data_IF_025188134676
#
_entry.id   IF_025188134676
#
_cell.length_a   1.000
_cell.length_b   1.000
_cell.length_c   1.000
_cell.angle_alpha   90.00
_cell.angle_beta   90.00
_cell.angle_gamma   90.00
#
_symmetry.space_group_name_H-M   'P 1'
#
loop_
_entity.id
_entity.type
_entity.pdbx_description
1 polymer ?
#
# COMPACT_ATOMS: atom_id res chain seq x y z
N UNK A 1 -34.80 -41.49 45.13
CA UNK A 1 -35.31 -40.25 46.02
C UNK A 1 -33.59 -39.74 46.16
N UNK A 2 -34.20 -38.35 46.04
CA UNK A 2 -32.72 -37.43 45.85
C UNK A 2 -32.17 -36.76 44.57
N UNK A 3 -32.60 -35.95 43.67
CA UNK A 3 -33.08 -34.30 43.75
C UNK A 3 -31.70 -33.64 43.20
N UNK A 4 -31.24 -33.06 41.96
CA UNK A 4 -30.99 -32.38 41.56
C UNK A 4 -29.85 -31.46 42.06
N UNK A 5 -28.63 -31.19 41.74
CA UNK A 5 -28.26 -29.15 42.03
C UNK A 5 -27.39 -29.44 40.61
N UNK A 6 -28.04 -27.99 39.93
CA UNK A 6 -27.59 -27.34 39.23
C UNK A 6 -26.17 -26.82 39.49
N UNK A 7 -24.84 -26.77 38.72
CA UNK A 7 -24.12 -25.78 38.32
C UNK A 7 -24.14 -25.32 36.92
N UNK A 8 -24.07 -23.72 36.98
CA UNK A 8 -23.90 -23.23 35.57
C UNK A 8 -22.53 -22.78 35.91
N UNK A 9 -21.62 -23.88 34.53
CA UNK A 9 -20.43 -23.52 33.72
C UNK A 9 -20.59 -22.34 32.84
N UNK A 10 -20.22 -21.13 33.53
CA UNK A 10 -20.10 -20.08 32.82
C UNK A 10 -19.07 -20.23 31.77
N UNK A 11 -19.20 -20.86 30.35
CA UNK A 11 -18.33 -20.29 29.32
C UNK A 11 -18.06 -19.11 28.93
N UNK A 12 -16.80 -18.87 29.69
CA UNK A 12 -16.37 -17.34 29.00
C UNK A 12 -15.94 -17.50 27.77
N UNK A 13 -17.05 -16.92 27.03
CA UNK A 13 -17.26 -16.59 25.63
C UNK A 13 -15.48 -15.87 25.69
N UNK A 14 -14.37 -16.26 24.22
CA UNK A 14 -13.41 -15.00 24.50
C UNK A 14 -13.56 -14.03 24.05
N UNK A 15 -13.97 -12.58 24.56
CA UNK A 15 -14.33 -11.43 24.62
C UNK A 15 -13.48 -10.96 22.97
N UNK A 16 -13.67 -10.76 22.45
CA UNK A 16 -14.15 -9.80 21.05
C UNK A 16 -12.96 -8.47 20.78
N UNK A 17 -12.28 -9.01 21.66
CA UNK A 17 -10.67 -7.98 22.16
C UNK A 17 -9.50 -7.79 21.30
N UNK A 18 -9.23 -8.97 20.98
CA UNK A 18 -8.11 -9.05 20.20
C UNK A 18 -8.19 -8.39 18.52
N UNK A 19 -9.46 -7.59 18.04
CA UNK A 19 -9.39 -6.88 16.94
C UNK A 19 -8.84 -5.78 16.83
N UNK A 20 -8.12 -5.23 17.42
CA UNK A 20 -8.36 -3.36 17.92
C UNK A 20 -6.53 -3.33 17.60
N UNK A 21 -6.49 -4.35 16.44
CA UNK A 21 -4.72 -4.27 16.32
C UNK A 21 -4.36 -2.77 16.10
N UNK A 22 -3.33 -2.76 16.97
CA UNK A 22 -1.95 -2.08 17.26
C UNK A 22 -1.67 -0.62 16.32
N UNK A 23 -2.54 0.09 16.01
CA UNK A 23 -2.58 0.97 15.63
C UNK A 23 -0.97 2.20 16.07
N UNK A 24 -0.12 1.67 16.45
CA UNK A 24 0.67 2.61 17.17
C UNK A 24 1.99 2.45 15.83
N UNK A 25 2.44 3.60 15.43
CA UNK A 25 3.41 3.64 14.35
C UNK A 25 4.50 3.24 14.71
N UNK A 26 5.46 2.05 13.72
CA UNK A 26 6.91 2.15 14.19
C UNK A 26 7.69 2.75 14.93
N UNK A 27 8.31 2.12 15.20
CA UNK A 27 9.49 2.62 16.54
C UNK A 27 10.60 3.19 15.31
N UNK A 28 10.75 4.42 15.64
CA UNK A 28 11.39 5.30 15.21
C UNK A 28 10.76 6.27 13.83
N UNK A 29 9.73 5.67 13.37
CA UNK A 29 8.59 6.91 12.50
C UNK A 29 8.74 8.25 13.04
N UNK A 30 8.40 8.68 13.89
CA UNK A 30 8.54 10.07 14.51
C UNK A 30 9.63 10.72 14.61
N UNK A 31 10.67 9.95 14.64
CA UNK A 31 12.11 10.39 14.70
C UNK A 31 12.49 10.67 12.98
N UNK A 32 12.00 9.67 12.07
CA UNK A 32 12.52 9.82 11.39
C UNK A 32 11.62 11.00 10.74
N UNK A 33 10.56 11.28 10.45
CA UNK A 33 9.56 12.60 9.81
C UNK A 33 10.31 13.53 10.36
N UNK A 34 10.45 13.67 11.53
CA UNK A 34 11.56 14.93 12.11
C UNK A 34 12.40 15.57 11.48
N UNK A 35 13.21 14.59 11.45
CA UNK A 35 14.64 14.94 10.65
C UNK A 35 14.27 15.62 9.51
N UNK A 36 15.46 16.09 9.02
CA UNK A 36 15.53 17.01 7.76
C UNK A 36 15.24 16.34 6.47
N UNK A 37 14.42 16.91 5.66
CA UNK A 37 13.64 16.18 4.29
C UNK A 37 15.25 15.79 3.64
N UNK A 38 15.63 14.81 2.76
CA UNK A 38 16.23 14.06 1.97
C UNK A 38 16.80 15.56 1.21
N UNK A 39 18.01 15.50 0.94
CA UNK A 39 17.90 16.77 -0.68
C UNK A 39 17.57 16.04 -1.87
N UNK A 40 17.85 16.36 -2.96
CA UNK A 40 17.28 16.75 -3.98
C UNK A 40 18.10 15.45 -4.55
N UNK A 41 19.55 15.57 -4.27
CA UNK A 41 20.31 14.42 -5.23
C UNK A 41 19.94 12.48 -4.38
N UNK A 42 19.24 12.83 -2.82
CA UNK A 42 18.79 11.42 -2.43
C UNK A 42 17.35 11.57 -2.90
N UNK A 43 16.53 12.12 -3.07
CA UNK A 43 15.34 11.62 -3.66
C UNK A 43 14.98 11.30 -4.80
N UNK A 44 15.92 12.08 -5.62
CA UNK A 44 16.20 11.50 -7.29
C UNK A 44 16.82 9.84 -7.03
N UNK A 45 17.63 9.76 -5.96
CA UNK A 45 18.27 8.26 -5.71
C UNK A 45 17.26 7.29 -5.87
N UNK A 46 16.31 7.98 -4.94
CA UNK A 46 15.03 6.59 -4.53
C UNK A 46 13.82 7.00 -5.57
N UNK A 47 14.04 7.78 -6.19
CA UNK A 47 12.73 8.32 -7.48
C UNK A 47 12.78 6.82 -8.47
N UNK A 48 11.01 7.39 -8.98
CA UNK A 48 10.92 6.10 -10.15
C UNK A 48 12.05 6.40 -11.36
N UNK A 49 11.65 4.90 -11.70
CA UNK A 49 13.37 3.90 -12.63
C UNK A 49 12.27 4.39 -13.58
N UNK A 50 12.96 5.03 -14.70
CA UNK A 50 12.21 5.12 -16.36
C UNK A 50 13.02 3.66 -17.03
N UNK A 51 14.06 3.02 -16.37
CA UNK A 51 14.18 1.44 -16.91
C UNK A 51 13.82 0.36 -16.57
N UNK A 52 12.63 0.50 -15.41
CA UNK A 52 11.60 -0.73 -14.63
C UNK A 52 10.15 0.08 -14.34
N UNK A 53 9.39 0.02 -15.75
CA UNK A 53 7.96 0.68 -15.88
C UNK A 53 7.61 0.04 -16.90
N UNK A 54 6.20 0.57 -17.11
CA UNK A 54 5.51 0.20 -18.76
C UNK A 54 6.03 1.02 -19.31
N UNK A 55 5.67 0.75 -20.74
CA UNK A 55 5.76 1.61 -21.69
C UNK A 55 5.24 2.58 -21.83
N UNK A 56 3.96 2.64 -21.61
CA UNK A 56 2.95 4.12 -21.41
C UNK A 56 3.45 5.08 -20.50
N UNK A 57 4.21 5.11 -19.94
CA UNK A 57 4.73 5.78 -18.70
C UNK A 57 6.42 6.20 -19.05
N UNK A 58 6.46 7.93 -18.90
CA UNK A 58 7.68 8.28 -19.04
C UNK A 58 7.46 9.33 -18.00
N UNK A 59 8.77 8.43 -17.29
CA UNK A 59 9.57 9.17 -16.10
C UNK A 59 10.22 10.83 -16.34
N UNK A 60 9.67 11.92 -14.97
CA UNK A 60 10.50 12.98 -15.67
C UNK A 60 11.30 13.61 -14.39
N UNK A 61 11.66 14.60 -14.61
CA UNK A 61 12.56 15.21 -13.41
C UNK A 61 13.91 14.12 -12.35
N UNK A 62 14.32 13.51 -13.44
CA UNK A 62 15.10 12.71 -12.74
C UNK A 62 15.04 11.98 -11.90
N UNK A 63 13.26 11.57 -11.90
CA UNK A 63 12.32 10.40 -11.26
C UNK A 63 11.16 10.56 -10.20
N UNK A 64 10.75 11.77 -9.89
CA UNK A 64 10.39 12.63 -8.88
C UNK A 64 8.91 12.33 -9.03
N UNK A 65 9.12 12.66 -10.52
CA UNK A 65 7.60 12.05 -11.00
C UNK A 65 7.59 11.41 -12.31
N UNK A 66 6.23 11.15 -12.67
CA UNK A 66 5.92 10.47 -13.87
C UNK A 66 4.75 10.72 -14.41
N UNK A 67 4.54 10.57 -16.40
CA UNK A 67 3.37 10.86 -16.85
C UNK A 67 3.07 9.94 -17.56
N UNK A 68 2.00 9.40 -17.08
CA UNK A 68 1.14 7.82 -17.86
C UNK A 68 0.12 8.30 -19.81
N UNK A 69 0.63 8.01 -20.76
CA UNK A 69 -0.14 8.01 -21.61
C UNK A 69 -1.10 7.57 -21.57
N UNK A 70 -2.15 8.45 -22.27
CA UNK A 70 -3.15 8.05 -22.40
C UNK A 70 -3.80 6.58 -22.77
N UNK A 71 -3.71 5.86 -22.70
CA UNK A 71 -3.96 4.60 -23.27
C UNK A 71 -5.18 3.56 -22.38
N UNK A 72 -6.01 3.70 -23.28
CA UNK A 72 -7.24 2.97 -23.05
C UNK A 72 -6.82 1.18 -22.84
N UNK A 73 -7.71 0.97 -21.78
CA UNK A 73 -7.85 -0.58 -21.90
C UNK A 73 -6.39 -1.24 -21.10
N UNK A 74 -5.66 -0.65 -20.70
CA UNK A 74 -4.09 -0.72 -20.03
C UNK A 74 -4.07 -0.66 -18.69
N UNK A 75 -3.24 -1.51 -18.20
CA UNK A 75 -2.51 -1.52 -16.61
C UNK A 75 -1.35 -0.86 -16.62
N UNK A 76 -0.66 0.04 -15.99
CA UNK A 76 0.65 0.23 -16.41
C UNK A 76 0.92 0.93 -14.52
N UNK A 77 2.45 0.09 -14.87
CA UNK A 77 2.84 0.11 -13.12
C UNK A 77 4.76 0.57 -13.63
N UNK A 78 4.88 1.51 -12.12
CA UNK A 78 6.60 1.68 -12.39
C UNK A 78 6.91 1.50 -10.88
N UNK A 79 8.36 0.78 -11.09
CA UNK A 79 9.12 0.79 -9.77
C UNK A 79 9.91 1.79 -9.43
N UNK A 80 10.28 2.17 -8.11
CA UNK A 80 11.69 2.91 -7.48
C UNK A 80 12.99 2.32 -8.41
N UNK A 81 13.66 3.23 -8.28
CA UNK A 81 15.16 2.49 -8.40
C UNK A 81 15.90 1.84 -7.21
N UNK A 82 15.39 2.02 -6.10
CA UNK A 82 15.80 1.47 -5.21
C UNK A 82 14.73 0.35 -4.35
N UNK A 83 15.48 -0.77 -4.08
CA UNK A 83 14.69 -1.54 -2.68
C UNK A 83 15.21 -1.57 -2.13
N UNK A 84 14.17 -1.93 -0.96
CA UNK A 84 14.64 -1.92 0.67
C UNK A 84 14.53 -3.32 0.83
N UNK A 85 15.71 -3.44 1.91
CA UNK A 85 15.59 -5.36 2.68
C UNK A 85 15.90 -5.10 3.61
N UNK A 86 16.32 -3.76 4.43
CA UNK A 86 16.31 -3.91 6.11
C UNK A 86 15.86 -2.21 6.23
N UNK A 87 16.00 -2.12 7.38
CA UNK A 87 15.85 -0.35 8.27
C UNK A 87 13.90 0.26 8.00
N UNK A 88 13.98 1.33 8.42
CA UNK A 88 12.45 1.62 8.32
C UNK A 88 12.76 2.91 7.07
N UNK A 89 11.82 2.86 6.13
CA UNK A 89 11.53 3.66 5.00
C UNK A 89 10.16 4.67 4.85
N UNK A 90 10.36 5.86 4.34
CA UNK A 90 8.78 6.62 4.31
C UNK A 90 9.08 7.08 2.99
N UNK A 91 8.31 7.51 2.46
CA UNK A 91 8.51 8.17 1.22
C UNK A 91 6.57 8.92 0.67
N UNK A 92 6.89 10.01 0.26
CA UNK A 92 5.40 10.67 0.14
C UNK A 92 4.65 10.06 -1.10
N UNK A 93 4.09 10.16 -1.50
CA UNK A 93 3.64 9.86 -2.88
C UNK A 93 2.26 11.22 -3.05
N UNK A 94 2.41 12.66 -4.10
CA UNK A 94 1.65 13.05 -4.54
C UNK A 94 0.80 12.74 -5.63
N UNK A 95 -0.76 12.52 -5.79
CA UNK A 95 -1.15 11.91 -6.57
C UNK A 95 -2.67 12.59 -6.53
N UNK A 96 -2.71 13.56 -7.46
CA UNK A 96 -4.44 14.37 -7.81
C UNK A 96 -5.12 13.54 -7.99
N UNK A 97 -6.86 14.10 -6.80
CA UNK A 97 -7.77 13.14 -7.38
C UNK A 97 -8.53 12.78 -8.30
N UNK A 98 -7.93 13.84 -9.27
CA UNK A 98 -8.61 13.75 -10.55
C UNK A 98 -8.07 12.61 -11.46
N UNK A 99 -6.55 12.49 -10.94
CA UNK A 99 -5.64 11.91 -12.18
C UNK A 99 -5.75 9.94 -11.46
N UNK A 100 -6.83 9.80 -10.75
CA UNK A 100 -6.45 7.99 -9.66
C UNK A 100 -7.34 7.60 -11.16
N UNK A 101 -8.07 7.79 -11.57
CA UNK A 101 -8.70 6.72 -12.80
C UNK A 101 -9.66 5.64 -12.05
N UNK A 102 -9.91 4.93 -12.06
CA UNK A 102 -10.63 3.25 -11.48
C UNK A 102 -10.07 3.05 -10.27
N UNK A 103 -8.76 2.73 -10.78
CA UNK A 103 -8.41 1.88 -10.18
C UNK A 103 -6.89 2.46 -9.30
N UNK A 104 -6.06 3.30 -8.67
CA UNK A 104 -5.53 3.73 -8.10
C UNK A 104 -4.67 2.87 -7.11
N UNK A 105 -3.25 2.62 -7.44
CA UNK A 105 -2.79 1.41 -6.60
C UNK A 105 -1.69 1.59 -6.01
N UNK A 106 -1.43 2.09 -4.92
CA UNK A 106 -0.23 2.62 -4.31
C UNK A 106 0.58 1.36 -3.19
N UNK A 107 1.77 0.74 -3.33
CA UNK A 107 2.65 0.14 -2.31
C UNK A 107 3.60 -0.63 -3.03
N UNK A 108 4.42 -1.94 -2.93
CA UNK A 108 5.62 -2.19 -2.80
C UNK A 108 5.39 -3.52 -3.99
N UNK A 109 6.64 -3.61 -4.70
CA UNK A 109 6.55 -5.32 -4.78
C UNK A 109 8.41 -5.52 -4.80
N UNK A 110 8.46 -6.69 -5.78
CA UNK A 110 9.46 -7.42 -5.60
C UNK A 110 10.16 -7.34 -6.99
N UNK A 111 11.32 -7.01 -7.81
CA UNK A 111 11.90 -7.04 -9.14
C UNK A 111 11.15 -8.13 -9.72
N UNK A 112 10.68 -9.33 -9.53
CA UNK A 112 9.55 -10.26 -10.35
C UNK A 112 8.27 -9.68 -10.15
N UNK A 113 7.72 -9.02 -10.18
CA UNK A 113 6.75 -8.30 -10.34
C UNK A 113 6.61 -7.60 -11.61
N UNK A 114 5.37 -8.39 -12.29
CA UNK A 114 4.89 -7.98 -13.86
C UNK A 114 4.38 -6.13 -13.81
N UNK A 115 5.16 -5.26 -14.08
CA UNK A 115 4.64 -3.90 -14.47
C UNK A 115 3.88 -3.30 -15.55
N UNK A 116 3.58 -4.54 -16.35
CA UNK A 116 2.41 -4.33 -17.40
C UNK A 116 1.34 -5.70 -18.01
N UNK A 117 0.13 -5.58 -18.02
CA UNK A 117 -0.89 -6.33 -18.61
C UNK A 117 -1.91 -5.98 -19.71
N UNK A 118 -1.91 -6.69 -20.47
CA UNK A 118 -3.23 -6.64 -21.73
C UNK A 118 -4.41 -6.71 -20.82
N UNK A 119 -4.71 -5.51 -20.78
CA UNK A 119 -7.16 -6.27 -20.44
C UNK A 119 -7.10 -5.76 -18.57
N UNK A 120 -7.77 -6.24 -18.48
CA UNK A 120 -8.22 -5.98 -16.87
C UNK A 120 -7.69 -6.87 -16.06
N UNK A 121 -5.79 -7.38 -15.96
CA UNK A 121 -5.36 -8.08 -15.48
C UNK A 121 -4.75 -6.85 -14.16
N UNK A 122 -4.95 -7.38 -12.95
CA UNK A 122 -4.48 -7.27 -11.53
C UNK A 122 -2.96 -7.09 -11.62
N UNK A 123 -2.14 -6.41 -11.65
CA UNK A 123 -0.32 -5.86 -11.36
C UNK A 123 -0.65 -6.13 -10.00
N UNK A 124 -0.39 -4.80 -9.52
CA UNK A 124 -0.45 -5.08 -8.01
C UNK A 124 -0.95 -5.37 -7.17
N UNK A 125 -0.67 -6.22 -6.38
CA UNK A 125 -1.50 -7.10 -5.61
C UNK A 125 -1.63 -8.19 -5.50
N UNK A 126 -1.78 -8.41 -7.34
CA UNK A 126 -2.22 -9.65 -7.50
C UNK A 126 -1.75 -11.40 -7.94
N UNK A 127 -0.73 -11.15 -6.77
CA UNK A 127 -0.02 -12.39 -6.57
C UNK A 127 1.19 -11.97 -5.73
N UNK A 128 1.98 -13.22 -5.47
CA UNK A 128 3.03 -13.27 -4.33
C UNK A 128 4.31 -11.93 -4.09
N UNK A 129 3.83 -11.27 -5.32
CA UNK A 129 5.09 -10.85 -5.93
C UNK A 129 5.00 -9.32 -5.60
N UNK A 130 3.69 -8.73 -4.54
CA UNK A 130 3.59 -7.36 -4.64
C UNK A 130 2.44 -7.16 -3.81
N UNK A 131 2.41 -5.81 -3.08
CA UNK A 131 1.27 -5.65 -1.81
C UNK A 131 0.84 -4.19 -2.44
N UNK A 132 -0.73 -3.76 -2.33
CA UNK A 132 -0.86 -2.89 -2.99
C UNK A 132 -2.24 -2.16 -2.20
N UNK A 133 -2.56 -0.89 -2.08
CA UNK A 133 -3.60 -0.44 -1.41
C UNK A 133 -4.39 0.35 -2.55
N UNK A 134 -5.24 0.24 -3.05
CA UNK A 134 -6.10 0.65 -3.35
C UNK A 134 -7.09 2.00 -3.25
N UNK A 135 -5.85 2.78 -3.18
CA UNK A 135 -6.99 3.93 -2.63
C UNK A 135 -7.99 4.98 -3.05
N UNK A 136 -8.60 4.38 -4.14
CA UNK A 136 -9.69 4.90 -4.60
C UNK A 136 -10.93 3.84 -4.17
N UNK A 137 -10.69 2.33 -3.62
CA UNK A 137 -11.68 1.93 -2.98
C UNK A 137 -11.21 1.32 -1.47
N UNK A 138 -10.14 1.73 -1.14
CA UNK A 138 -10.34 1.47 0.23
C UNK A 138 -9.47 -0.35 0.68
N UNK A 139 -8.79 -0.85 -0.86
CA UNK A 139 -9.10 -1.99 -0.25
C UNK A 139 -7.37 -2.39 -0.44
N UNK A 140 -7.25 -3.31 0.33
CA UNK A 140 -6.01 -3.86 0.11
C UNK A 140 -5.93 -5.55 -0.40
N UNK A 141 -4.62 -5.50 -1.57
CA UNK A 141 -4.37 -6.21 -1.94
C UNK A 141 -2.70 -6.89 -2.61
N UNK A 142 -2.88 -8.30 -1.87
CA UNK A 142 -1.71 -9.28 -2.25
C UNK A 142 -2.26 -10.74 -2.49
N UNK A 143 -2.08 -11.32 -3.25
CA UNK A 143 -2.31 -12.50 -3.79
C UNK A 143 -4.00 -12.81 -3.69
N UNK A 144 -4.77 -11.56 -4.26
CA UNK A 144 -5.91 -11.61 -3.72
C UNK A 144 -6.55 -10.51 -5.22
N UNK A 145 -8.26 -11.17 -5.22
CA UNK A 145 -8.55 -11.18 -6.74
C UNK A 145 -10.18 -10.69 -6.52
N UNK A 146 -10.59 -9.43 -6.54
CA UNK A 146 -11.96 -9.17 -6.49
C UNK A 146 -12.68 -9.01 -4.88
N UNK A 147 -13.90 -9.01 -4.75
CA UNK A 147 -14.65 -8.38 -3.66
C UNK A 147 -14.09 -8.59 -2.68
N UNK A 148 -13.42 -9.93 -2.04
CA UNK A 148 -12.90 -10.22 -0.71
C UNK A 148 -11.67 -9.75 -0.40
N UNK A 149 -11.23 -8.34 -1.05
CA UNK A 149 -9.75 -7.68 -0.37
C UNK A 149 -10.58 -6.92 0.86
N UNK A 150 -9.65 -7.01 1.82
CA UNK A 150 -9.66 -6.56 3.17
C UNK A 150 -9.94 -5.03 3.02
N UNK A 151 -10.92 -4.59 3.85
CA UNK A 151 -10.96 -2.73 3.80
C UNK A 151 -9.91 -2.34 4.66
N UNK A 152 -9.31 -1.57 4.13
CA UNK A 152 -8.18 -0.78 4.55
C UNK A 152 -8.77 1.32 4.59
N UNK A 153 -8.42 1.85 5.70
CA UNK A 153 -7.94 1.35 7.09
C UNK A 153 -9.22 0.73 7.67
N UNK A 154 -8.89 -0.28 8.97
CA UNK A 154 -10.00 -0.84 9.36
C UNK A 154 -10.90 -0.14 10.12
N UNK A 155 -12.07 0.12 9.96
CA UNK A 155 -13.27 1.11 10.35
C UNK A 155 -14.40 0.26 10.45
N UNK A 156 -15.18 1.19 10.51
CA UNK A 156 -17.01 0.89 10.53
C UNK A 156 -17.12 0.50 9.36
N UNK A 157 -17.98 -0.71 8.83
CA UNK A 157 -18.82 -0.90 7.70
C UNK A 157 -19.48 0.51 7.08
N UNK A 158 -18.83 0.84 5.44
CA UNK A 158 -20.02 1.31 5.23
C UNK A 158 -19.23 3.01 4.68
N UNK A 159 -17.96 3.54 5.75
CA UNK A 159 -17.41 5.15 5.49
C UNK A 159 -16.22 4.84 4.80
N UNK A 160 -15.97 5.17 3.69
CA UNK A 160 -14.88 5.32 2.89
C UNK A 160 -14.17 6.00 3.10
N UNK A 161 -12.76 6.28 3.66
CA UNK A 161 -11.78 6.89 3.79
C UNK A 161 -11.46 7.82 2.23
N UNK A 162 -12.04 9.41 2.24
CA UNK A 162 -11.51 10.17 1.11
C UNK A 162 -9.51 10.27 1.07
N UNK A 163 -8.70 9.53 0.53
CA UNK A 163 -7.18 10.08 0.65
C UNK A 163 -6.98 10.83 0.13
N UNK A 164 -6.52 11.82 0.40
CA UNK A 164 -6.23 13.25 0.16
C UNK A 164 -4.90 13.16 -0.97
N UNK A 165 -4.67 14.00 -1.71
CA UNK A 165 -3.76 14.21 -3.15
C UNK A 165 -2.13 13.68 -2.78
N UNK A 166 -1.94 14.12 -1.08
CA UNK A 166 -0.25 13.92 -0.46
C UNK A 166 -1.22 12.51 0.19
N UNK A 167 0.03 11.42 -0.26
CA UNK A 167 0.14 10.35 1.01
C UNK A 167 1.52 9.84 1.42
N UNK A 168 1.49 9.77 2.87
CA UNK A 168 2.86 8.75 2.94
C UNK A 168 3.11 7.15 3.17
N UNK A 169 4.09 6.59 2.20
CA UNK A 169 3.96 5.40 2.38
C UNK A 169 4.88 5.00 3.46
N UNK A 170 5.06 3.91 4.60
CA UNK A 170 5.84 3.42 5.53
C UNK A 170 6.05 2.10 5.28
N UNK A 171 7.50 2.07 5.26
CA UNK A 171 8.00 0.16 4.72
C UNK A 171 8.91 0.11 6.19
N UNK A 172 8.73 -0.87 7.43
CA UNK A 172 9.59 -0.91 8.13
C UNK A 172 9.59 -2.62 7.63
N UNK A 173 11.04 -2.72 7.13
CA UNK A 173 11.91 -4.14 6.72
C UNK A 173 12.38 -4.84 8.19
N UNK A 174 12.70 -4.23 9.45
CA UNK A 174 12.82 -4.91 10.66
C UNK A 174 11.40 -5.84 11.41
N UNK A 175 10.64 -4.57 11.14
CA UNK A 175 9.12 -5.63 11.75
C UNK A 175 8.61 -6.39 10.32
N UNK A 176 8.95 -6.03 9.13
CA UNK A 176 8.49 -6.64 7.92
C UNK A 176 7.10 -5.84 7.58
N UNK A 177 7.11 -4.90 8.00
CA UNK A 177 4.97 -4.21 7.68
C UNK A 177 5.17 -3.36 6.64
N UNK A 178 3.91 -3.01 6.07
CA UNK A 178 3.79 -1.78 5.36
C UNK A 178 2.40 -1.46 5.94
N UNK A 179 2.46 -0.12 5.99
CA UNK A 179 1.40 1.14 6.64
C UNK A 179 1.53 2.26 5.37
N UNK A 180 0.65 3.24 5.87
CA UNK A 180 0.52 4.33 4.88
C UNK A 180 -0.48 5.34 6.22
N UNK A 181 0.51 6.59 5.95
CA UNK A 181 0.08 7.80 7.12
C UNK A 181 -0.95 8.78 6.12
N UNK A 182 -1.50 9.43 6.64
CA UNK A 182 -2.47 10.42 6.06
C UNK A 182 -3.09 11.77 6.65
N UNK A 183 -2.49 12.80 6.63
CA UNK A 183 -2.93 13.98 7.31
C UNK A 183 -1.93 14.24 8.65
N UNK A 184 -0.33 13.61 8.48
CA UNK A 184 -0.05 12.85 9.85
C UNK A 184 0.00 11.95 10.54
N UNK A 185 -1.32 11.55 10.40
CA UNK A 185 -1.58 9.77 11.38
C UNK A 185 -1.59 8.84 10.47
N UNK A 186 -0.97 7.97 11.02
CA UNK A 186 -0.69 7.01 10.69
C UNK A 186 -1.98 5.64 10.92
N UNK A 187 -2.05 5.17 10.01
CA UNK A 187 -3.23 4.07 9.54
C UNK A 187 -3.10 2.63 10.32
N UNK A 188 -1.94 1.95 10.21
CA UNK A 188 -1.44 1.07 11.32
C UNK A 188 -1.27 -0.26 10.02
N UNK A 189 -0.64 -0.81 10.22
CA UNK A 189 0.13 -1.48 9.22
C UNK A 189 -0.92 -2.12 8.10
N UNK A 190 -0.64 -2.13 6.95
CA UNK A 190 -1.67 -2.52 5.98
C UNK A 190 -1.21 -4.06 5.29
N UNK A 191 -0.32 -4.39 5.17
CA UNK A 191 0.23 -5.97 5.28
C UNK A 191 1.54 -6.49 6.49
N UNK A 192 2.03 -7.10 6.31
CA UNK A 192 3.03 -8.01 7.38
C UNK A 192 3.37 -9.55 6.40
N UNK A 193 4.48 -9.61 6.98
CA UNK A 193 5.04 -10.65 6.61
C UNK A 193 6.24 -10.26 5.27
N UNK A 194 6.59 -9.05 5.16
CA UNK A 194 7.45 -8.31 4.35
C UNK A 194 9.51 -8.80 4.57
N UNK A 195 9.74 -9.50 5.46
CA UNK A 195 10.88 -9.58 6.04
C UNK A 195 11.43 -10.72 4.93
N UNK A 196 12.97 -10.64 4.78
CA UNK A 196 14.00 -11.62 3.89
C UNK A 196 13.54 -11.10 2.10
N UNK A 197 12.99 -9.84 1.78
CA UNK A 197 12.60 -9.47 0.64
C UNK A 197 13.07 -8.33 0.71
N UNK A 198 13.47 -7.66 -0.33
CA UNK A 198 13.70 -6.61 -1.31
C UNK A 198 12.69 -5.86 -1.72
N UNK A 199 11.99 -4.89 -1.33
CA UNK A 199 10.93 -4.07 -2.04
C UNK A 199 11.18 -2.84 -2.37
N UNK A 200 10.63 -2.79 -3.54
CA UNK A 200 10.46 -1.25 -4.41
C UNK A 200 9.71 -0.93 -4.14
N UNK A 201 9.60 0.64 -3.74
CA UNK A 201 8.21 1.26 -3.84
C UNK A 201 7.77 1.35 -5.61
N UNK A 202 6.44 0.88 -5.41
CA UNK A 202 5.52 0.50 -6.70
C UNK A 202 4.20 1.70 -6.60
N UNK A 203 3.87 2.00 -7.98
CA UNK A 203 3.04 2.48 -8.17
C UNK A 203 1.87 1.63 -9.51
N UNK A 204 0.93 1.75 -9.60
CA UNK A 204 -0.03 1.09 -10.54
C UNK A 204 -0.92 2.26 -10.63
N UNK A 205 -1.34 2.56 -11.94
CA UNK A 205 -3.17 3.12 -12.38
C UNK A 205 -3.50 2.18 -13.48
N UNK A 206 -4.71 2.29 -13.62
CA UNK A 206 -5.88 1.65 -14.61
C UNK A 206 -7.22 2.69 -15.04
N UNK A 207 -6.88 3.24 -16.76
CA UNK A 207 -7.96 4.33 -16.77
C UNK A 207 -8.48 2.65 -18.22
N UNK A 208 -9.98 3.00 -17.78
CA UNK A 208 -10.91 2.01 -18.75
C UNK A 208 -11.20 2.97 -20.05
N UNK A 209 -10.90 4.36 -19.66
CA UNK A 209 -11.95 4.54 -20.61
C UNK A 209 -10.84 6.21 -21.26
N UNK A 210 -11.32 6.72 -23.03
CA UNK A 210 -10.73 8.04 -22.98
C UNK A 210 -12.53 8.52 -23.19
N UNK A 211 -12.48 9.74 -22.24
CA UNK A 211 -13.63 10.47 -22.78
C UNK A 211 -13.04 11.82 -23.02
#
# INVERSE_FOLDING_TARGET
MGQTALARGSSSTPTSQALYSDFSPPEGLEELLSAPPPDLGAQRHHGWNPKDCSENIDVKEGGLCFERRPVAQSTDGVRGKRGYSRGLHAWEISWPQEQRGTHAVVGVATALAPLQADHYAALLGSNSESWGWDIGRGKLYHQSKGLEAPQYPAGPQGEQLVVPERLLVVLDMEEGTLGYSIGGTYLGPAFRGLKGRTLYPSWRNHNPFFT
#
